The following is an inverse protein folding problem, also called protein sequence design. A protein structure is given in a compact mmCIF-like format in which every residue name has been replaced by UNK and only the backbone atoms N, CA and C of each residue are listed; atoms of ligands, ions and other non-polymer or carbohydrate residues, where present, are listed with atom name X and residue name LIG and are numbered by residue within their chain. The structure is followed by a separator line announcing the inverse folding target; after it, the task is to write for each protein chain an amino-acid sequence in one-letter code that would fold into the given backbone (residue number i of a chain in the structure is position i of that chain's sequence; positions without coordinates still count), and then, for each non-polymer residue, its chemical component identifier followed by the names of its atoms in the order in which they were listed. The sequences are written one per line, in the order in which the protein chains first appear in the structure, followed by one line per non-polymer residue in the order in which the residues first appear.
data_IF_527693278491
#
_entry.id   IF_527693278491
#
_cell.length_a   1.000
_cell.length_b   1.000
_cell.length_c   1.000
_cell.angle_alpha   90.00
_cell.angle_beta   90.00
_cell.angle_gamma   90.00
#
_symmetry.space_group_name_H-M   'P 1'
#
loop_
_entity.id
_entity.type
_entity.pdbx_description
1 polymer ?
#
# COMPACT_ATOMS: atom_id res chain seq x y z
N UNK A 1 31.19 53.65 42.99
CA UNK A 1 32.32 53.64 42.97
C UNK A 1 32.19 53.32 41.40
N UNK A 2 32.43 53.59 39.83
CA UNK A 2 33.23 54.30 39.73
C UNK A 2 34.26 54.02 38.91
N UNK A 3 33.82 53.51 37.75
CA UNK A 3 34.52 52.80 36.47
C UNK A 3 34.38 54.55 35.62
N UNK A 4 35.78 55.24 35.47
CA UNK A 4 36.15 56.19 34.78
C UNK A 4 37.53 55.44 33.92
N UNK A 5 36.77 55.77 32.33
CA UNK A 5 37.67 55.37 31.60
C UNK A 5 38.89 56.50 31.41
N UNK A 6 40.15 55.37 30.75
CA UNK A 6 41.50 55.85 29.96
C UNK A 6 42.42 55.25 29.75
N UNK A 7 42.74 54.45 29.05
CA UNK A 7 44.44 54.32 28.76
C UNK A 7 44.05 54.05 27.10
N UNK A 8 44.96 54.49 26.70
CA UNK A 8 45.52 54.24 25.76
C UNK A 8 46.54 52.83 25.27
N UNK A 9 46.38 52.25 24.32
CA UNK A 9 47.10 50.72 24.26
C UNK A 9 47.05 49.78 24.88
N UNK A 10 45.82 49.02 25.34
CA UNK A 10 45.73 47.85 25.93
C UNK A 10 44.09 46.97 26.18
N UNK A 11 43.43 45.74 25.99
CA UNK A 11 42.35 45.31 26.11
C UNK A 11 41.94 46.00 27.46
N UNK A 12 41.30 46.58 27.62
CA UNK A 12 40.72 46.44 29.44
C UNK A 12 39.93 45.74 29.42
N UNK A 13 40.23 44.96 30.71
CA UNK A 13 39.15 43.80 30.98
C UNK A 13 38.14 44.55 32.02
N UNK A 14 37.04 43.55 31.26
CA UNK A 14 35.51 44.23 30.96
C UNK A 14 35.29 44.29 32.95
N UNK A 15 34.65 45.51 33.24
CA UNK A 15 34.26 45.77 34.34
C UNK A 15 33.15 44.19 35.22
N UNK A 16 33.07 44.08 36.39
CA UNK A 16 32.81 42.26 37.06
C UNK A 16 31.10 42.21 36.75
N UNK A 17 30.69 43.49 36.82
CA UNK A 17 29.16 43.71 36.68
C UNK A 17 28.66 43.58 35.13
N UNK A 18 29.31 43.98 33.93
CA UNK A 18 28.98 43.80 32.65
C UNK A 18 29.39 42.51 32.55
N UNK A 19 30.24 41.33 32.72
CA UNK A 19 30.54 40.39 32.75
C UNK A 19 29.25 39.34 33.00
N UNK A 20 28.92 39.40 34.16
CA UNK A 20 27.82 38.63 34.79
C UNK A 20 26.34 39.25 33.88
N UNK A 21 26.39 40.67 33.72
CA UNK A 21 25.02 40.62 32.72
C UNK A 21 25.16 40.07 30.91
N UNK A 22 26.48 39.97 30.86
CA UNK A 22 26.62 39.01 29.30
C UNK A 22 26.46 38.06 29.84
N UNK A 23 26.83 36.91 30.85
CA UNK A 23 26.15 35.56 31.28
C UNK A 23 24.73 35.65 31.33
N UNK A 24 24.41 36.40 32.02
CA UNK A 24 22.50 36.21 31.90
C UNK A 24 21.66 36.69 30.41
N UNK A 25 22.49 37.39 29.91
CA UNK A 25 21.88 37.64 28.33
C UNK A 25 21.70 36.41 27.78
N UNK A 26 23.16 36.09 27.47
CA UNK A 26 23.84 34.53 26.88
C UNK A 26 22.88 33.27 26.91
N UNK A 27 22.29 33.01 28.45
CA UNK A 27 21.74 32.13 28.70
C UNK A 27 20.58 32.52 28.55
N UNK A 28 19.70 33.84 28.46
CA UNK A 28 18.00 34.00 28.33
C UNK A 28 18.07 33.63 26.30
N UNK A 29 18.90 33.92 26.15
CA UNK A 29 18.85 34.10 24.25
C UNK A 29 18.99 32.53 24.11
N UNK A 30 20.17 32.24 24.41
CA UNK A 30 19.93 30.60 24.45
C UNK A 30 18.88 29.50 24.98
N UNK A 31 18.49 29.98 26.21
CA UNK A 31 17.11 29.18 26.53
C UNK A 31 16.03 29.58 25.20
N UNK A 32 15.79 30.75 25.24
CA UNK A 32 14.89 31.30 24.13
C UNK A 32 14.99 30.44 22.54
N UNK A 33 16.16 30.33 22.12
CA UNK A 33 16.25 29.76 20.89
C UNK A 33 16.33 28.50 21.33
N UNK A 34 16.32 27.07 22.35
CA UNK A 34 15.82 26.25 22.39
C UNK A 34 15.02 26.18 22.73
N UNK A 35 13.91 27.00 23.30
CA UNK A 35 12.75 26.77 23.70
C UNK A 35 11.89 26.98 22.81
N UNK A 36 11.93 27.93 22.23
CA UNK A 36 11.16 28.51 21.11
C UNK A 36 11.76 27.62 19.73
N UNK A 37 13.64 28.56 18.99
CA UNK A 37 13.92 28.13 18.40
C UNK A 37 13.72 27.01 17.50
N UNK A 38 14.43 25.84 18.36
CA UNK A 38 14.23 24.25 18.15
C UNK A 38 13.26 23.87 17.76
N UNK A 39 11.87 24.22 18.32
CA UNK A 39 10.65 23.25 18.28
C UNK A 39 9.63 24.42 16.96
N UNK A 40 10.12 25.46 16.74
CA UNK A 40 10.10 26.02 14.92
C UNK A 40 10.69 25.81 13.91
N UNK A 41 11.84 25.45 14.21
CA UNK A 41 12.49 24.87 12.97
C UNK A 41 12.34 23.52 12.70
N UNK A 42 12.04 22.67 13.98
CA UNK A 42 11.84 21.33 13.35
C UNK A 42 10.21 21.17 12.51
N UNK A 43 9.40 22.27 12.83
CA UNK A 43 8.36 22.09 12.87
C UNK A 43 7.58 22.56 11.14
N UNK A 44 8.63 24.05 10.78
CA UNK A 44 8.85 24.26 9.59
C UNK A 44 10.14 23.85 8.54
N UNK A 45 10.43 22.78 9.31
CA UNK A 45 11.68 22.20 8.21
C UNK A 45 11.12 20.50 7.99
N UNK A 46 9.54 20.24 8.98
CA UNK A 46 9.21 19.03 8.66
C UNK A 46 8.34 19.48 7.05
N UNK A 47 8.50 18.01 6.13
CA UNK A 47 7.96 18.04 5.22
C UNK A 47 6.18 17.66 5.04
N UNK A 48 5.61 18.71 4.66
CA UNK A 48 4.33 18.04 4.83
C UNK A 48 3.63 16.76 4.21
N UNK A 49 2.62 16.01 4.95
CA UNK A 49 2.80 14.73 4.35
C UNK A 49 0.94 14.72 4.80
N UNK A 50 0.13 13.99 3.80
CA UNK A 50 -1.56 13.93 4.27
C UNK A 50 -1.53 12.61 4.80
N UNK A 51 -2.23 12.87 5.88
CA UNK A 51 -2.74 11.50 6.46
C UNK A 51 -3.09 10.80 5.79
N UNK A 52 -2.66 9.41 6.20
CA UNK A 52 -3.21 8.42 5.94
C UNK A 52 -3.83 7.44 6.97
N UNK A 53 -5.26 6.91 6.32
CA UNK A 53 -6.07 5.67 6.95
C UNK A 53 -5.29 4.47 7.84
N UNK A 54 -4.26 4.52 8.41
CA UNK A 54 -3.66 3.35 8.73
C UNK A 54 -4.07 2.57 9.83
N UNK A 55 -5.28 2.77 10.40
CA UNK A 55 -6.20 2.18 11.34
C UNK A 55 -7.03 0.83 10.28
N UNK A 56 -7.76 1.30 9.80
CA UNK A 56 -8.60 0.93 8.73
C UNK A 56 -7.82 0.28 7.68
N UNK A 57 -6.87 0.47 7.34
CA UNK A 57 -5.95 -0.56 6.50
C UNK A 57 -5.76 -1.69 7.15
N UNK A 58 -5.30 -1.58 8.48
CA UNK A 58 -4.88 -2.50 9.75
C UNK A 58 -5.97 -3.46 9.93
N UNK A 59 -7.23 -3.02 9.87
CA UNK A 59 -8.65 -3.80 9.85
C UNK A 59 -8.85 -4.60 8.86
N UNK A 60 -8.43 -3.96 7.69
CA UNK A 60 -8.93 -4.72 6.58
C UNK A 60 -8.50 -6.50 6.67
N UNK A 61 -7.37 -7.12 7.47
CA UNK A 61 -6.76 -8.34 7.07
C UNK A 61 -7.50 -9.23 8.60
N UNK A 62 -8.86 -8.42 8.94
CA UNK A 62 -9.66 -9.06 10.25
C UNK A 62 -11.04 -9.15 9.54
N UNK A 63 -11.19 -8.60 8.01
CA UNK A 63 -12.82 -8.52 7.94
C UNK A 63 -13.11 -10.18 7.45
N UNK A 64 -13.96 -10.61 7.89
CA UNK A 64 -14.59 -12.29 7.79
C UNK A 64 -15.51 -11.43 6.92
N UNK A 65 -15.10 -12.22 5.38
CA UNK A 65 -16.02 -12.07 4.46
C UNK A 65 -17.24 -13.36 4.49
N UNK A 66 -18.19 -12.86 5.09
CA UNK A 66 -19.59 -13.29 5.07
C UNK A 66 -20.03 -13.48 3.45
N UNK A 67 -20.59 -14.61 3.46
CA UNK A 67 -20.85 -15.17 1.88
C UNK A 67 -22.55 -15.31 1.77
N UNK A 68 -23.73 -14.57 1.19
CA UNK A 68 -25.39 -15.39 0.90
C UNK A 68 -25.04 -15.72 -0.73
N UNK A 69 -25.07 -16.75 -0.48
CA UNK A 69 -25.45 -17.49 -1.97
C UNK A 69 -26.71 -18.33 -2.14
N UNK A 70 -27.78 -17.27 -2.81
CA UNK A 70 -28.94 -17.68 -3.09
C UNK A 70 -28.96 -18.89 -4.02
N UNK A 71 -29.58 -20.38 -3.40
CA UNK A 71 -29.33 -22.07 -3.86
C UNK A 71 -30.74 -21.71 -3.95
N UNK A 72 -31.42 -21.91 -5.60
CA UNK A 72 -32.81 -22.62 -5.85
C UNK A 72 -33.03 -24.02 -5.86
N UNK A 73 -33.57 -25.05 -5.32
CA UNK A 73 -33.75 -26.52 -5.54
C UNK A 73 -34.65 -27.01 -6.50
N UNK A 74 -34.64 -26.95 -7.59
CA UNK A 74 -35.63 -27.64 -8.20
C UNK A 74 -35.42 -29.19 -8.23
N UNK A 75 -37.05 -29.84 -7.71
CA UNK A 75 -37.40 -31.03 -7.17
C UNK A 75 -37.75 -31.76 -8.40
N UNK A 76 -37.07 -32.66 -9.59
CA UNK A 76 -37.89 -33.60 -10.57
C UNK A 76 -38.35 -34.82 -10.15
N UNK A 77 -39.83 -35.04 -10.41
CA UNK A 77 -40.31 -36.15 -9.49
C UNK A 77 -40.19 -37.01 -11.18
N UNK A 78 -39.45 -37.38 -11.52
CA UNK A 78 -38.50 -38.72 -12.18
C UNK A 78 -36.79 -38.69 -12.46
N UNK A 79 -36.58 -40.55 -11.82
CA UNK A 79 -35.44 -40.44 -11.99
C UNK A 79 -34.67 -40.15 -13.70
N UNK A 80 -33.90 -39.64 -14.37
CA UNK A 80 -33.53 -39.74 -15.30
C UNK A 80 -32.27 -40.99 -15.16
N UNK A 81 -32.53 -41.97 -16.29
CA UNK A 81 -31.11 -42.52 -16.53
C UNK A 81 -29.80 -42.07 -16.77
N UNK A 82 -28.90 -42.58 -15.35
CA UNK A 82 -27.78 -42.17 -15.59
C UNK A 82 -27.23 -43.51 -16.75
N UNK A 83 -26.79 -42.90 -17.92
CA UNK A 83 -26.38 -43.15 -19.03
C UNK A 83 -25.79 -42.10 -19.37
N UNK A 84 -24.28 -42.16 -19.90
CA UNK A 84 -23.50 -41.01 -20.68
C UNK A 84 -22.98 -39.77 -19.92
N UNK A 85 -22.34 -40.18 -18.62
CA UNK A 85 -21.27 -39.53 -17.67
C UNK A 85 -20.08 -40.00 -18.31
N UNK A 86 -19.51 -39.81 -19.63
CA UNK A 86 -18.06 -40.01 -20.02
C UNK A 86 -17.91 -39.01 -19.95
N UNK A 87 -16.39 -39.51 -19.16
CA UNK A 87 -15.51 -38.52 -18.43
C UNK A 87 -14.68 -38.77 -19.57
N UNK A 88 -14.89 -37.22 -20.31
CA UNK A 88 -14.35 -36.81 -21.53
C UNK A 88 -12.49 -36.67 -20.78
N UNK A 89 -11.38 -37.10 -21.17
CA UNK A 89 -10.47 -37.31 -21.21
C UNK A 89 -9.87 -36.25 -21.99
N UNK A 90 -9.13 -35.02 -21.31
CA UNK A 90 -9.10 -34.01 -21.89
C UNK A 90 -7.91 -33.68 -23.13
N UNK A 91 -7.50 -34.99 -23.82
CA UNK A 91 -7.67 -35.00 -24.89
C UNK A 91 -7.70 -35.62 -25.85
N UNK A 92 -8.20 -35.19 -27.24
CA UNK A 92 -8.66 -35.92 -28.21
C UNK A 92 -7.75 -35.60 -29.34
N UNK A 93 -6.46 -36.76 -29.84
CA UNK A 93 -5.67 -37.12 -30.38
C UNK A 93 -6.29 -37.42 -31.74
N UNK A 94 -6.77 -36.74 -32.71
CA UNK A 94 -7.39 -37.07 -33.85
C UNK A 94 -6.51 -37.83 -35.14
N UNK A 95 -6.05 -38.50 -35.18
CA UNK A 95 -5.53 -39.34 -35.77
C UNK A 95 -6.08 -39.84 -36.91
N UNK A 96 -5.35 -39.53 -38.04
CA UNK A 96 -6.22 -39.68 -39.55
C UNK A 96 -5.82 -41.21 -39.59
N UNK A 97 -7.08 -41.98 -40.04
CA UNK A 97 -6.95 -43.63 -40.71
C UNK A 97 -5.59 -43.83 -41.41
N UNK A 98 -5.18 -44.55 -41.16
CA UNK A 98 -4.11 -44.87 -41.83
C UNK A 98 -4.07 -45.61 -43.41
N UNK A 99 -5.34 -46.22 -43.55
CA UNK A 99 -5.99 -46.74 -44.66
C UNK A 99 -5.98 -45.64 -45.58
N UNK A 100 -6.35 -44.54 -45.25
CA UNK A 100 -6.93 -43.42 -46.19
C UNK A 100 -5.94 -42.96 -47.26
N UNK A 101 -4.50 -43.37 -46.82
CA UNK A 101 -3.72 -43.00 -47.39
C UNK A 101 -2.92 -43.95 -48.36
N UNK A 102 -4.55 -45.47 -48.87
CA UNK A 102 -3.90 -46.15 -49.74
C UNK A 102 -3.96 -45.58 -51.67
N UNK A 103 -4.20 -44.74 -51.79
CA UNK A 103 -4.21 -43.99 -52.93
C UNK A 103 -3.10 -43.12 -52.76
N UNK A 104 -1.77 -43.40 -54.04
CA UNK A 104 -1.00 -41.85 -54.67
C UNK A 104 -1.75 -40.99 -55.02
N UNK A 105 -2.42 -40.53 -55.07
CA UNK A 105 -3.27 -39.55 -55.04
C UNK A 105 -3.74 -37.90 -54.12
N UNK A 106 -2.51 -37.25 -53.90
CA UNK A 106 -2.34 -35.62 -53.52
C UNK A 106 -3.48 -34.86 -54.27
N UNK A 107 -3.95 -34.17 -53.60
CA UNK A 107 -4.56 -33.75 -51.54
C UNK A 107 -5.43 -35.02 -51.60
N UNK A 108 -5.22 -35.78 -50.31
CA UNK A 108 -6.14 -36.06 -49.74
C UNK A 108 -6.92 -35.26 -48.50
N UNK A 109 -8.50 -35.08 -49.11
CA UNK A 109 -9.58 -34.17 -48.33
C UNK A 109 -9.70 -35.06 -46.88
N UNK A 110 -9.43 -34.37 -45.64
CA UNK A 110 -9.59 -35.20 -44.89
C UNK A 110 -11.12 -34.29 -43.83
N UNK A 111 -11.94 -34.96 -43.98
CA UNK A 111 -13.04 -34.44 -43.35
C UNK A 111 -12.51 -34.48 -41.95
N UNK A 112 -12.64 -33.04 -41.10
CA UNK A 112 -12.65 -33.00 -39.79
C UNK A 112 -14.34 -32.50 -38.98
N UNK A 113 -14.10 -33.39 -38.11
CA UNK A 113 -15.79 -33.33 -37.48
C UNK A 113 -14.99 -32.05 -36.71
N UNK A 114 -15.92 -31.08 -37.21
CA UNK A 114 -15.54 -29.68 -36.61
C UNK A 114 -16.38 -29.27 -35.40
N UNK A 115 -17.85 -30.27 -35.10
CA UNK A 115 -18.43 -29.91 -33.42
C UNK A 115 -17.73 -30.57 -32.64
N UNK A 116 -17.09 -32.23 -32.82
CA UNK A 116 -16.27 -32.21 -32.09
C UNK A 116 -15.28 -32.04 -31.33
N UNK A 117 -14.07 -31.41 -32.62
CA UNK A 117 -13.37 -30.07 -32.06
C UNK A 117 -13.41 -29.20 -31.35
N UNK A 118 -14.68 -28.26 -31.44
CA UNK A 118 -15.27 -27.41 -31.05
C UNK A 118 -15.39 -27.54 -29.81
N UNK A 119 -16.14 -28.99 -29.11
CA UNK A 119 -16.47 -29.24 -28.09
C UNK A 119 -15.45 -29.56 -27.00
N UNK A 120 -13.98 -29.44 -27.44
CA UNK A 120 -13.10 -29.88 -26.55
C UNK A 120 -12.35 -28.45 -26.44
N UNK A 121 -12.41 -27.84 -27.74
CA UNK A 121 -12.08 -26.30 -27.24
C UNK A 121 -12.65 -25.25 -26.65
N UNK A 122 -14.24 -26.08 -26.26
CA UNK A 122 -15.20 -25.21 -25.62
C UNK A 122 -14.87 -25.32 -24.32
N UNK A 123 -14.54 -26.87 -24.06
CA UNK A 123 -13.63 -27.43 -22.45
C UNK A 123 -13.13 -26.80 -22.18
N UNK A 124 -11.36 -26.36 -22.92
CA UNK A 124 -10.66 -26.13 -22.68
C UNK A 124 -10.71 -24.64 -22.41
N UNK A 125 -10.93 -23.69 -22.95
CA UNK A 125 -11.30 -22.54 -22.89
C UNK A 125 -12.14 -22.08 -22.06
N UNK A 126 -13.24 -23.32 -21.49
CA UNK A 126 -13.83 -22.46 -20.29
C UNK A 126 -13.18 -22.86 -18.78
N UNK A 127 -12.11 -23.80 -18.71
CA UNK A 127 -10.95 -24.45 -17.73
C UNK A 127 -10.15 -22.78 -17.95
N UNK A 128 -10.02 -22.51 -18.78
CA UNK A 128 -8.82 -20.87 -19.16
C UNK A 128 -9.54 -20.22 -18.52
N UNK A 129 -10.88 -20.12 -18.97
CA UNK A 129 -11.51 -18.85 -17.76
C UNK A 129 -11.84 -19.21 -16.10
N UNK A 130 -11.33 -20.13 -16.06
CA UNK A 130 -11.89 -20.85 -14.40
C UNK A 130 -13.26 -21.27 -14.53
N UNK A 131 -13.94 -21.38 -15.39
CA UNK A 131 -15.00 -22.48 -15.33
C UNK A 131 -14.68 -23.36 -15.10
N UNK A 132 -14.99 -24.18 -13.97
CA UNK A 132 -14.46 -25.24 -13.33
C UNK A 132 -15.79 -26.20 -13.39
N UNK A 133 -15.78 -27.40 -14.36
CA UNK A 133 -17.02 -28.25 -13.76
C UNK A 133 -17.16 -28.46 -12.84
N UNK A 134 -18.21 -28.32 -11.94
CA UNK A 134 -18.52 -28.41 -10.23
C UNK A 134 -18.94 -30.56 -10.72
N UNK A 135 -18.30 -30.86 -9.06
CA UNK A 135 -18.26 -32.39 -9.65
C UNK A 135 -19.60 -32.08 -8.56
N UNK A 136 -20.96 -32.39 -8.87
CA UNK A 136 -22.19 -32.59 -8.54
C UNK A 136 -22.08 -34.05 -7.13
N UNK A 137 -22.86 -34.12 -6.23
CA UNK A 137 -23.67 -35.75 -5.79
C UNK A 137 -24.18 -35.93 -6.99
N UNK A 138 -24.28 -37.57 -6.50
CA UNK A 138 -24.47 -38.72 -7.88
C UNK A 138 -26.04 -38.32 -8.05
N UNK A 139 -26.83 -37.60 -6.78
CA UNK A 139 -28.70 -37.32 -7.02
C UNK A 139 -28.68 -36.16 -7.88
N UNK A 140 -27.70 -35.00 -7.76
CA UNK A 140 -28.37 -33.87 -8.50
C UNK A 140 -28.08 -33.67 -9.75
N UNK A 141 -28.45 -33.11 -10.92
CA UNK A 141 -28.39 -32.93 -12.46
C UNK A 141 -28.66 -31.39 -12.20
N UNK A 142 -27.61 -31.36 -13.26
CA UNK A 142 -27.41 -29.76 -13.76
C UNK A 142 -29.01 -29.23 -14.46
N UNK A 143 -30.36 -28.05 -14.34
CA UNK A 143 -30.25 -27.88 -15.21
C UNK A 143 -30.50 -26.89 -16.35
N UNK A 144 -30.14 -26.78 -17.46
CA UNK A 144 -29.85 -25.97 -18.22
C UNK A 144 -29.07 -26.40 -19.96
N UNK A 145 -28.65 -25.81 -20.49
CA UNK A 145 -28.01 -25.78 -21.77
C UNK A 145 -26.93 -26.41 -21.25
N UNK A 146 -26.47 -27.60 -22.12
CA UNK A 146 -24.71 -28.76 -21.38
C UNK A 146 -23.94 -27.23 -22.31
N UNK A 147 -24.07 -27.03 -23.81
CA UNK A 147 -22.99 -26.52 -24.80
C UNK A 147 -23.45 -25.43 -24.82
N UNK A 148 -24.53 -24.35 -25.00
CA UNK A 148 -25.25 -22.90 -25.23
C UNK A 148 -24.30 -21.95 -24.31
N UNK A 149 -23.43 -21.55 -24.46
CA UNK A 149 -23.25 -20.41 -23.73
C UNK A 149 -22.60 -20.39 -22.18
N UNK A 150 -21.89 -19.35 -21.49
CA UNK A 150 -22.01 -19.25 -19.71
C UNK A 150 -23.35 -19.22 -19.35
N UNK A 151 -23.10 -20.39 -18.18
CA UNK A 151 -24.29 -20.71 -17.04
C UNK A 151 -24.36 -19.15 -15.85
N UNK A 152 -25.58 -18.52 -15.69
CA UNK A 152 -26.07 -17.67 -14.68
C UNK A 152 -25.13 -18.26 -13.39
N UNK A 153 -24.86 -18.89 -13.26
CA UNK A 153 -24.46 -19.72 -12.06
C UNK A 153 -22.94 -19.46 -11.79
N UNK A 154 -22.43 -20.10 -12.94
CA UNK A 154 -21.36 -19.59 -13.90
C UNK A 154 -20.62 -18.45 -13.59
N UNK A 155 -21.44 -17.83 -13.96
CA UNK A 155 -20.96 -16.23 -14.14
C UNK A 155 -21.28 -15.60 -12.98
N UNK A 156 -22.19 -16.09 -11.51
CA UNK A 156 -22.12 -16.05 -10.51
C UNK A 156 -20.88 -16.45 -9.81
N UNK A 157 -20.70 -17.66 -9.75
CA UNK A 157 -19.25 -17.92 -9.40
C UNK A 157 -17.93 -17.28 -9.75
N UNK A 158 -17.94 -16.77 -11.08
CA UNK A 158 -16.96 -16.15 -11.71
C UNK A 158 -16.64 -14.76 -10.89
N UNK A 159 -17.54 -14.13 -11.07
CA UNK A 159 -18.04 -12.63 -10.24
C UNK A 159 -17.46 -12.77 -8.51
N UNK A 160 -18.45 -13.86 -8.04
CA UNK A 160 -17.55 -14.17 -6.89
C UNK A 160 -16.33 -14.34 -6.34
N UNK A 161 -15.49 -15.41 -7.51
CA UNK A 161 -13.95 -15.66 -7.30
C UNK A 161 -13.25 -14.75 -7.55
N UNK A 162 -13.21 -13.49 -8.61
CA UNK A 162 -12.60 -12.48 -8.33
C UNK A 162 -12.93 -11.26 -7.94
N UNK A 163 -13.83 -11.17 -7.62
CA UNK A 163 -14.12 -10.34 -6.28
C UNK A 163 -14.01 -10.34 -5.14
N UNK A 164 -13.11 -11.77 -4.04
CA UNK A 164 -12.71 -12.01 -3.13
C UNK A 164 -11.19 -12.06 -3.89
N UNK A 165 -10.69 -12.29 -5.21
CA UNK A 165 -9.23 -12.08 -5.56
C UNK A 165 -8.78 -10.63 -5.56
N UNK A 166 -9.75 -9.96 -6.20
CA UNK A 166 -9.69 -8.51 -6.32
C UNK A 166 -9.20 -7.86 -4.57
N UNK A 167 -10.25 -7.92 -3.84
CA UNK A 167 -10.16 -7.52 -2.41
C UNK A 167 -8.91 -7.89 -1.81
N UNK A 168 -8.34 -9.30 -2.07
CA UNK A 168 -7.33 -9.96 -1.38
C UNK A 168 -6.14 -8.94 -1.60
N UNK A 169 -5.84 -8.90 -3.14
CA UNK A 169 -5.27 -7.98 -3.94
C UNK A 169 -4.48 -6.62 -3.31
N UNK A 170 -6.02 -6.30 -3.20
CA UNK A 170 -6.19 -4.56 -3.11
C UNK A 170 -5.82 -4.50 -1.33
N UNK A 171 -6.22 -5.34 -0.67
CA UNK A 171 -5.49 -5.72 0.68
C UNK A 171 -4.25 -5.65 0.76
N UNK A 172 -3.70 -6.56 0.55
CA UNK A 172 -1.76 -6.99 0.10
C UNK A 172 -1.71 -5.84 -0.16
N UNK A 173 -1.77 -5.04 -1.13
CA UNK A 173 -1.21 -3.67 -2.27
C UNK A 173 -1.29 -2.55 -0.58
N UNK A 174 -2.68 -2.20 -0.31
CA UNK A 174 -2.47 -1.24 0.83
C UNK A 174 -1.83 -1.31 2.04
N UNK A 175 -1.93 -2.83 2.48
CA UNK A 175 -0.60 -3.26 3.59
C UNK A 175 0.26 -2.66 3.40
N UNK A 176 1.34 -3.22 2.07
CA UNK A 176 2.45 -2.79 1.87
C UNK A 176 2.91 -1.59 1.12
N UNK A 177 1.83 -0.63 0.79
CA UNK A 177 1.98 1.03 0.59
C UNK A 177 2.10 1.53 1.69
N UNK A 178 1.92 1.18 3.58
CA UNK A 178 1.80 1.82 4.39
C UNK A 178 2.59 0.65 4.84
N UNK A 179 3.35 -0.11 4.76
CA UNK A 179 4.43 -0.59 5.53
C UNK A 179 5.77 0.39 4.93
N UNK A 180 5.76 0.42 3.83
CA UNK A 180 6.56 0.84 3.00
C UNK A 180 6.62 2.61 3.44
N UNK A 181 5.55 3.55 3.36
CA UNK A 181 5.76 4.80 4.01
C UNK A 181 5.79 4.77 5.36
N UNK A 182 5.56 3.60 5.88
CA UNK A 182 6.05 3.68 7.58
C UNK A 182 7.59 3.83 7.50
N UNK A 183 8.34 2.74 6.83
CA UNK A 183 9.72 2.56 6.76
C UNK A 183 10.52 3.87 6.21
N UNK A 184 9.82 4.66 5.09
CA UNK A 184 10.23 5.53 4.27
C UNK A 184 9.71 7.25 4.74
N UNK A 185 10.31 7.37 6.00
CA UNK A 185 9.21 8.44 6.98
C UNK A 185 9.46 9.82 5.87
N UNK A 186 10.30 9.87 5.04
CA UNK A 186 10.66 11.45 4.59
C UNK A 186 9.89 11.36 2.89
N UNK A 187 9.22 10.42 2.92
CA UNK A 187 8.48 10.47 1.47
C UNK A 187 7.12 11.30 1.44
N UNK A 188 7.02 12.29 0.49
CA UNK A 188 6.07 13.47 0.49
C UNK A 188 4.67 13.31 0.03
N UNK A 189 3.65 13.01 0.41
CA UNK A 189 2.51 12.11 -0.06
C UNK A 189 1.73 13.37 0.03
N UNK A 190 1.35 13.47 -1.21
CA UNK A 190 -0.23 14.31 -1.77
C UNK A 190 -1.45 13.84 -1.19
N UNK A 191 -2.11 14.79 -1.18
CA UNK A 191 -3.40 14.63 -1.20
C UNK A 191 -4.34 13.78 -2.33
N UNK A 192 -4.32 13.95 -3.44
CA UNK A 192 -4.52 13.02 -4.21
C UNK A 192 -4.37 11.54 -4.55
N UNK A 193 -3.01 11.36 -3.51
CA UNK A 193 -2.56 9.77 -3.24
C UNK A 193 -3.18 9.43 -2.04
N UNK A 194 -3.47 10.28 -1.49
CA UNK A 194 -4.16 9.97 -0.15
C UNK A 194 -5.61 9.78 0.03
N UNK A 195 -6.30 10.70 -1.07
CA UNK A 195 -7.38 10.92 -1.83
C UNK A 195 -7.48 8.94 -2.21
N UNK A 196 -6.78 8.78 -3.16
CA UNK A 196 -6.81 7.23 -3.71
C UNK A 196 -6.89 5.90 -2.58
N UNK A 197 -6.02 6.53 -1.93
CA UNK A 197 -5.80 5.35 -0.69
C UNK A 197 -7.12 5.18 0.34
N UNK A 198 -8.06 6.52 0.88
CA UNK A 198 -9.23 6.54 1.41
C UNK A 198 -10.29 5.60 0.56
N UNK A 199 -10.23 6.52 -1.13
CA UNK A 199 -11.57 5.51 -1.90
C UNK A 199 -10.92 4.19 -1.69
N UNK A 200 -9.86 3.36 -1.94
CA UNK A 200 -9.64 2.23 -1.58
C UNK A 200 -10.14 1.60 -1.00
N UNK A 201 -9.88 2.02 0.34
CA UNK A 201 -9.95 1.72 1.68
C UNK A 201 -11.50 1.19 1.59
N UNK A 202 -12.64 2.89 1.26
CA UNK A 202 -13.77 2.03 1.40
C UNK A 202 -14.36 1.79 0.28
N UNK A 203 -14.07 1.36 -0.45
CA UNK A 203 -13.96 0.23 -1.79
C UNK A 203 -14.29 -0.79 -1.58
N UNK A 204 -13.21 -1.37 -0.67
CA UNK A 204 -13.25 -2.77 0.03
C UNK A 204 -14.09 -2.88 0.91
N UNK A 205 -14.15 -2.10 1.86
CA UNK A 205 -15.50 -2.06 3.22
C UNK A 205 -16.87 -2.70 2.36
N UNK A 206 -17.17 -1.31 1.30
CA UNK A 206 -18.38 -1.52 0.09
C UNK A 206 -18.36 -3.18 -0.79
N UNK A 207 -17.18 -3.75 -0.94
CA UNK A 207 -17.40 -5.05 -1.81
C UNK A 207 -17.84 -6.02 -0.39
N UNK A 208 -16.93 -6.37 0.59
CA UNK A 208 -17.22 -6.30 1.71
C UNK A 208 -18.61 -6.49 2.21
N UNK A 209 -19.12 -5.43 2.52
CA UNK A 209 -21.06 -5.50 2.72
C UNK A 209 -21.53 -6.02 1.51
N UNK A 210 -21.73 -6.35 0.68
CA UNK A 210 -22.03 -6.60 -0.72
C UNK A 210 -22.15 -7.99 -1.09
N UNK A 211 -20.96 -8.21 -0.67
CA UNK A 211 -20.54 -9.53 -0.79
C UNK A 211 -21.21 -10.46 0.63
N UNK A 212 -21.81 -9.72 1.68
CA UNK A 212 -22.35 -10.52 2.56
C UNK A 212 -23.99 -10.14 2.07
N UNK A 213 -24.30 -9.19 1.71
CA UNK A 213 -25.53 -9.16 1.11
C UNK A 213 -26.42 -10.43 0.09
N UNK A 214 -25.10 -10.66 -0.55
CA UNK A 214 -25.48 -11.28 -1.90
C UNK A 214 -25.45 -10.64 -3.69
N UNK A 215 -25.30 -9.50 -3.24
CA UNK A 215 -25.33 -8.93 -4.94
C UNK A 215 -23.94 -8.84 -5.68
N UNK A 216 -23.42 -9.62 -6.43
CA UNK A 216 -22.13 -10.00 -6.82
C UNK A 216 -21.51 -9.26 -7.59
N UNK A 217 -22.69 -8.52 -8.90
CA UNK A 217 -22.46 -7.32 -9.66
C UNK A 217 -22.14 -6.08 -8.63
N UNK A 218 -22.64 -5.49 -7.74
CA UNK A 218 -22.05 -4.55 -7.43
C UNK A 218 -20.75 -4.70 -6.32
N UNK A 219 -20.89 -5.87 -5.59
CA UNK A 219 -19.85 -6.06 -5.04
C UNK A 219 -18.38 -6.42 -5.82
N UNK A 220 -18.14 -6.51 -7.33
CA UNK A 220 -17.27 -7.01 -8.30
C UNK A 220 -17.19 -5.97 -8.85
N UNK A 221 -17.78 -4.90 -8.95
CA UNK A 221 -18.00 -3.30 -9.20
C UNK A 221 -16.89 -2.41 -8.57
N UNK A 222 -17.48 -2.55 -7.06
CA UNK A 222 -16.12 -2.04 -5.81
C UNK A 222 -14.88 -2.44 -5.42
N UNK A 223 -14.96 -3.90 -5.30
CA UNK A 223 -13.49 -4.86 -5.70
C UNK A 223 -12.75 -4.67 -7.05
N UNK A 224 -13.22 -3.88 -8.06
CA UNK A 224 -12.57 -3.54 -8.88
C UNK A 224 -11.88 -2.06 -8.73
N UNK A 225 -12.94 -1.03 -8.21
CA UNK A 225 -12.52 0.25 -7.98
C UNK A 225 -11.33 0.33 -6.75
N UNK A 226 -11.57 -0.74 -5.83
CA UNK A 226 -10.93 -1.22 -4.51
C UNK A 226 -9.54 -1.36 -5.52
N UNK A 227 -9.00 -2.54 -6.01
CA UNK A 227 -7.50 -2.54 -6.64
C UNK A 227 -7.68 -1.44 -7.63
N UNK A 228 -7.98 -1.38 -8.32
CA UNK A 228 -7.69 0.33 -9.34
C UNK A 228 -7.44 1.32 -8.75
N UNK A 229 -7.50 1.51 -7.56
CA UNK A 229 -6.96 2.97 -6.51
C UNK A 229 -6.41 2.72 -5.48
N UNK A 230 -6.06 1.32 -5.33
CA UNK A 230 -4.80 1.01 -3.99
C UNK A 230 -3.92 0.88 -5.24
N UNK A 231 -3.73 1.05 -7.28
CA UNK A 231 -2.72 0.42 -7.47
C UNK A 231 -2.36 2.00 -7.81
N UNK A 232 -3.11 2.76 -8.21
CA UNK A 232 -3.14 3.95 -8.69
C UNK A 232 -2.36 4.73 -7.74
N UNK A 233 -2.55 4.60 -6.33
CA UNK A 233 -1.87 5.04 -4.95
C UNK A 233 -0.85 4.71 -5.29
N UNK A 234 -0.23 3.40 -5.13
CA UNK A 234 0.84 2.70 -4.51
C UNK A 234 1.96 2.75 -6.26
N UNK A 235 1.62 2.78 -7.08
CA UNK A 235 2.09 3.17 -8.61
C UNK A 235 2.31 4.84 -8.62
N UNK A 236 1.90 5.80 -8.08
CA UNK A 236 1.98 7.25 -8.25
C UNK A 236 3.40 7.83 -8.26
N UNK A 237 3.90 8.65 -9.63
CA UNK A 237 4.84 8.80 -9.86
C UNK A 237 5.65 9.57 -8.57
N UNK A 238 4.94 10.41 -7.62
CA UNK A 238 5.56 11.24 -6.87
C UNK A 238 5.74 10.04 -5.78
N UNK A 239 5.55 8.82 -5.26
CA UNK A 239 6.12 8.08 -4.09
C UNK A 239 7.41 7.48 -4.73
N UNK A 240 7.56 7.75 -5.82
CA UNK A 240 9.10 7.27 -6.92
C UNK A 240 9.57 8.20 -7.13
N UNK A 241 9.71 9.09 -7.27
CA UNK A 241 10.54 10.28 -7.43
C UNK A 241 11.26 10.95 -6.43
N UNK A 242 10.37 10.72 -4.97
CA UNK A 242 11.12 11.91 -3.69
C UNK A 242 12.51 10.60 -2.78
N UNK A 243 12.17 9.79 -3.20
CA UNK A 243 13.48 8.81 -3.05
C UNK A 243 14.95 10.46 -3.33
N UNK A 244 15.02 11.01 -4.48
CA UNK A 244 16.26 11.90 -4.50
C UNK A 244 15.95 13.54 -3.73
N UNK A 245 14.90 13.61 -3.05
CA UNK A 245 15.16 14.88 -1.71
C UNK A 245 15.97 14.24 -0.65
N UNK A 246 17.19 14.05 -0.07
CA UNK A 246 17.37 13.33 1.01
C UNK A 246 17.65 14.40 1.94
N UNK A 247 17.17 14.12 3.12
CA UNK A 247 17.49 15.11 4.44
C UNK A 247 18.72 15.99 4.18
N UNK A 248 19.66 15.35 3.33
CA UNK A 248 21.02 16.18 3.26
C UNK A 248 21.06 17.12 2.31
N UNK A 249 20.12 16.91 1.84
CA UNK A 249 20.15 18.48 0.88
C UNK A 249 19.21 19.65 1.58
N UNK A 250 18.59 19.45 2.49
CA UNK A 250 18.20 20.35 3.28
C UNK A 250 19.54 20.87 4.21
N UNK A 251 19.73 20.38 4.69
CA UNK A 251 20.79 20.40 5.65
C UNK A 251 21.96 21.06 4.69
N UNK A 252 22.32 20.79 3.36
CA UNK A 252 23.53 21.64 2.92
C UNK A 252 22.55 22.73 2.64
N UNK A 253 21.25 23.17 2.29
CA UNK A 253 20.60 24.71 2.62
C UNK A 253 20.63 25.36 3.31
N UNK A 254 20.37 24.75 4.58
CA UNK A 254 20.40 25.32 6.14
C UNK A 254 21.82 25.62 6.99
N UNK A 255 22.97 24.81 6.53
CA UNK A 255 23.61 24.89 7.67
C UNK A 255 25.01 25.85 7.13
N UNK A 256 24.96 26.59 5.71
CA UNK A 256 25.64 27.80 5.75
C UNK A 256 25.07 29.03 6.14
N UNK A 257 23.16 28.81 6.72
CA UNK A 257 22.42 30.25 7.06
C UNK A 257 22.52 30.36 8.34
N UNK A 258 22.33 28.89 9.06
CA UNK A 258 22.13 29.06 10.75
C UNK A 258 23.58 28.42 11.61
N UNK A 259 24.81 27.48 10.60
CA UNK A 259 26.11 27.47 11.41
C UNK A 259 26.98 29.24 11.85
N UNK A 260 26.68 30.34 11.17
CA UNK A 260 27.41 31.35 11.42
C UNK A 260 26.44 31.61 12.87
N UNK A 261 25.25 31.79 13.24
CA UNK A 261 24.86 32.05 13.91
C UNK A 261 24.57 31.28 15.37
N UNK A 262 24.66 30.19 14.60
CA UNK A 262 24.62 28.76 15.88
C UNK A 262 26.20 28.98 16.46
N UNK A 263 26.95 28.69 15.65
CA UNK A 263 28.39 28.73 16.67
C UNK A 263 28.85 29.72 17.64
N UNK A 264 28.46 30.84 17.53
CA UNK A 264 28.71 31.85 18.58
C UNK A 264 27.92 31.42 19.79
N UNK A 265 26.69 30.76 19.93
CA UNK A 265 25.81 30.98 21.03
C UNK A 265 26.06 29.42 21.57
N UNK A 266 26.47 28.39 20.35
CA UNK A 266 27.23 26.89 21.49
C UNK A 266 28.41 27.38 21.98
N UNK A 267 29.05 28.11 21.88
CA UNK A 267 30.73 28.34 22.21
C UNK A 267 30.59 29.66 23.24
N UNK A 268 29.51 30.00 23.66
CA UNK A 268 29.10 30.88 25.14
C UNK A 268 28.43 29.93 25.83
N UNK A 269 27.70 29.15 25.18
CA UNK A 269 26.98 27.84 26.25
C UNK A 269 28.28 26.93 27.00
N UNK A 270 28.96 26.63 26.30
CA UNK A 270 30.00 26.01 26.52
C UNK A 270 31.13 26.32 27.40
N UNK A 271 31.55 27.56 27.12
CA UNK A 271 32.12 28.32 27.63
C UNK A 271 31.58 28.31 29.70
N UNK A 272 30.35 28.73 29.83
CA UNK A 272 29.57 29.07 31.27
C UNK A 272 29.76 27.65 31.93
N UNK A 273 29.21 26.63 30.89
CA UNK A 273 29.11 25.01 31.39
C UNK A 273 30.21 24.86 31.58
N UNK A 274 31.91 25.24 31.19
CA UNK A 274 33.40 24.60 31.71
C UNK A 274 33.67 25.40 33.04
N UNK A 275 32.91 26.70 33.20
CA UNK A 275 33.23 27.52 34.09
C UNK A 275 32.32 27.13 35.55
N UNK A 276 31.53 26.64 35.19
CA UNK A 276 30.36 26.01 36.94
C UNK A 276 30.86 24.69 36.80
N UNK A 277 31.11 23.91 36.11
CA UNK A 277 32.19 22.82 36.23
C UNK A 277 32.84 22.78 36.90
N UNK A 278 34.22 23.90 36.65
CA UNK A 278 35.21 24.01 37.56
C UNK A 278 34.93 24.76 39.12
N UNK A 279 33.78 25.34 38.67
CA UNK A 279 33.11 26.14 40.06
C UNK A 279 33.13 24.89 40.87
N UNK A 280 32.48 23.63 40.64
CA UNK A 280 31.92 23.17 41.75
C UNK A 280 33.55 21.72 42.04
N UNK A 281 34.28 21.69 41.39
CA UNK A 281 35.18 21.04 41.58
C UNK A 281 36.01 21.36 42.48
N UNK A 282 36.18 23.06 42.75
CA UNK A 282 36.76 23.24 44.29
C UNK A 282 36.00 23.67 45.48
N UNK A 283 36.13 22.66 46.21
CA UNK A 283 35.43 22.44 47.37
C UNK A 283 35.83 23.24 48.50
N UNK A 284 35.36 24.80 48.65
CA UNK A 284 35.15 25.09 49.46
C UNK A 284 35.80 24.78 51.16
N UNK A 285 37.26 25.56 51.12
CA UNK A 285 37.62 25.34 52.15
C UNK A 285 36.86 26.22 53.58
N UNK A 286 36.74 25.67 54.23
CA UNK A 286 35.78 25.90 55.47
C UNK A 286 36.98 26.48 56.14
N UNK A 287 37.55 27.70 56.69
CA UNK A 287 38.42 28.22 57.18
C UNK A 287 37.51 28.02 58.86
#
# INVERSE_FOLDING_TARGET
MGCRGFSALGWIPPCPAEVVRGKRAALFFATVVIVLGLPLWWKTTETYRAPLPYSEISGLNSLKLRLMVPVTVVFTQESVPLDDQEKLPFTVVYNVDPKAYNGSQLPVSVEVDVVRVMEVFLAQLRLLFGIAQPQLPPKCLFFGPKSEGIMTWELDRLLWARSVENLATATTTLTSLAQLLGKISNIVIKDDVASEVYRAVAAVQKAAEELSSGHLASAFAASREAVTSSERAFFDPSLLHLLYFPDDQKFAIYIPLFLPMAVPILLSLFKIFLETRKSWKKPEKID
#
